data_IF_334869471007
#
_entry.id   IF_334869471007
#
_cell.length_a   1.000
_cell.length_b   1.000
_cell.length_c   1.000
_cell.angle_alpha   90.00
_cell.angle_beta   90.00
_cell.angle_gamma   90.00
#
_symmetry.space_group_name_H-M   'P 1'
#
loop_
_entity.id
_entity.type
_entity.pdbx_description
1 polymer ?
#
# COMPACT_ATOMS: atom_id res chain seq x y z
N UNK A 1 4.73 -28.29 -15.00
CA UNK A 1 4.80 -27.27 -15.98
C UNK A 1 5.73 -26.70 -15.88
N UNK A 2 5.77 -24.73 -15.23
CA UNK A 2 6.49 -24.21 -15.35
C UNK A 2 8.05 -24.42 -15.40
N UNK A 3 8.59 -25.13 -15.37
CA UNK A 3 10.07 -25.60 -15.23
C UNK A 3 10.26 -25.97 -17.17
N UNK A 4 9.43 -27.06 -17.61
CA UNK A 4 9.52 -27.54 -18.51
C UNK A 4 10.36 -26.27 -19.99
N UNK A 5 10.00 -25.17 -19.89
CA UNK A 5 10.30 -24.63 -21.14
C UNK A 5 12.01 -24.45 -20.92
N UNK A 6 12.21 -24.26 -19.52
CA UNK A 6 14.01 -23.98 -18.95
C UNK A 6 15.08 -25.25 -18.42
N UNK A 7 14.27 -26.88 -18.20
CA UNK A 7 14.91 -27.80 -18.03
C UNK A 7 13.88 -28.96 -18.48
N UNK A 8 13.79 -29.34 -19.90
CA UNK A 8 12.65 -29.97 -20.21
C UNK A 8 12.92 -31.28 -19.82
N UNK A 9 13.90 -32.34 -19.82
CA UNK A 9 14.47 -33.33 -19.36
C UNK A 9 14.23 -33.68 -17.68
N UNK A 10 14.72 -32.43 -17.02
CA UNK A 10 14.22 -32.77 -15.01
C UNK A 10 12.56 -32.65 -15.17
N UNK A 11 12.08 -32.02 -16.04
CA UNK A 11 10.64 -31.43 -15.44
C UNK A 11 9.52 -32.87 -16.31
N UNK A 12 9.99 -33.75 -17.30
CA UNK A 12 9.63 -34.38 -17.56
C UNK A 12 10.33 -35.90 -16.61
N UNK A 13 11.26 -36.26 -16.09
CA UNK A 13 11.82 -37.02 -15.22
C UNK A 13 10.82 -36.73 -13.42
N UNK A 14 10.44 -35.66 -13.19
CA UNK A 14 9.78 -35.11 -12.17
C UNK A 14 8.31 -35.60 -12.47
N UNK A 15 7.15 -34.84 -13.81
CA UNK A 15 6.55 -35.94 -13.99
C UNK A 15 6.20 -37.23 -14.09
N UNK A 16 7.15 -37.76 -14.72
CA UNK A 16 6.96 -39.12 -14.79
C UNK A 16 6.77 -39.75 -12.98
N UNK A 17 7.70 -39.13 -12.02
CA UNK A 17 7.58 -39.48 -10.81
C UNK A 17 6.58 -39.19 -10.02
N UNK A 18 6.09 -38.35 -10.36
CA UNK A 18 4.36 -37.64 -9.77
C UNK A 18 3.51 -38.74 -10.02
N UNK A 19 3.79 -39.91 -11.15
CA UNK A 19 2.71 -40.61 -11.57
C UNK A 19 2.18 -40.73 -12.51
N UNK A 20 2.13 -39.16 -13.42
CA UNK A 20 1.69 -39.01 -14.45
C UNK A 20 2.49 -39.96 -16.04
N UNK A 21 1.35 -40.15 -16.37
CA UNK A 21 1.88 -41.34 -17.71
C UNK A 21 2.03 -40.49 -19.09
N UNK A 22 1.27 -38.96 -19.21
CA UNK A 22 1.54 -38.32 -20.79
C UNK A 22 2.70 -37.42 -20.51
N UNK A 23 3.87 -37.22 -21.93
CA UNK A 23 4.27 -36.42 -22.34
C UNK A 23 3.99 -34.67 -21.58
N UNK A 24 5.13 -34.41 -20.24
CA UNK A 24 4.52 -33.28 -20.02
C UNK A 24 4.95 -32.20 -20.87
N UNK A 25 5.82 -32.18 -22.44
CA UNK A 25 5.82 -31.44 -23.32
C UNK A 25 5.03 -31.16 -24.40
N UNK A 26 3.94 -31.99 -24.32
CA UNK A 26 2.33 -32.00 -24.90
C UNK A 26 1.37 -31.56 -24.55
N UNK A 27 1.71 -31.11 -22.69
CA UNK A 27 0.29 -30.25 -22.53
C UNK A 27 0.55 -28.99 -23.17
N UNK A 28 -0.81 -28.76 -23.22
CA UNK A 28 -0.77 -27.71 -23.86
C UNK A 28 -1.09 -26.87 -21.77
N UNK A 29 -0.14 -25.81 -21.79
CA UNK A 29 -0.27 -24.68 -20.52
C UNK A 29 -1.58 -24.06 -20.50
N UNK A 30 -2.31 -24.59 -19.30
CA UNK A 30 -3.07 -23.85 -18.77
C UNK A 30 -3.44 -22.38 -19.17
N UNK A 31 -4.30 -21.77 -19.78
CA UNK A 31 -4.39 -20.28 -19.97
C UNK A 31 -4.96 -19.87 -18.81
N UNK A 32 -4.37 -19.02 -18.34
CA UNK A 32 -4.98 -18.63 -16.65
C UNK A 32 -5.98 -17.59 -17.33
N UNK A 33 -6.81 -17.22 -16.80
CA UNK A 33 -7.83 -15.84 -16.84
C UNK A 33 -7.46 -15.26 -16.00
N UNK A 34 -7.25 -14.16 -16.52
CA UNK A 34 -7.02 -12.99 -15.80
C UNK A 34 -7.52 -12.55 -14.80
N UNK A 35 -7.79 -12.95 -13.21
CA UNK A 35 -8.94 -13.22 -12.03
C UNK A 35 -8.49 -11.15 -11.88
N UNK A 36 -9.82 -10.69 -11.91
CA UNK A 36 -9.68 -9.17 -11.28
C UNK A 36 -8.99 -9.05 -10.19
N UNK A 37 -8.96 -10.08 -9.18
CA UNK A 37 -8.65 -10.20 -7.84
C UNK A 37 -7.52 -10.25 -7.73
N UNK A 38 -6.51 -11.02 -8.83
CA UNK A 38 -5.15 -10.86 -8.77
C UNK A 38 -4.49 -9.45 -8.84
N UNK A 39 -4.62 -8.77 -9.39
CA UNK A 39 -4.25 -6.99 -9.17
C UNK A 39 -4.61 -6.87 -7.61
N UNK A 40 -5.48 -7.15 -7.18
CA UNK A 40 -5.88 -6.85 -5.47
C UNK A 40 -4.99 -7.26 -4.70
N UNK A 41 -4.37 -8.74 -5.03
CA UNK A 41 -3.49 -9.52 -4.21
C UNK A 41 -2.02 -9.18 -4.44
N UNK A 42 -1.59 -8.69 -6.03
CA UNK A 42 -0.68 -8.17 -6.40
C UNK A 42 -0.19 -6.67 -6.00
N UNK A 43 -1.20 -5.90 -5.58
CA UNK A 43 -1.38 -4.60 -5.16
C UNK A 43 -1.30 -4.82 -3.34
N UNK A 44 -2.03 -5.36 -2.75
CA UNK A 44 -1.98 -5.41 -1.29
C UNK A 44 -0.45 -6.39 -0.90
N UNK A 45 0.49 -7.24 -1.86
CA UNK A 45 1.70 -7.78 -1.48
C UNK A 45 2.96 -6.62 -1.74
N UNK A 46 2.57 -5.48 -2.55
CA UNK A 46 3.48 -4.51 -2.83
C UNK A 46 3.20 -3.67 -1.57
N UNK A 47 1.91 -3.25 -1.55
CA UNK A 47 1.84 -2.67 0.05
C UNK A 47 2.86 -3.31 0.71
N UNK A 48 2.92 -4.32 1.60
CA UNK A 48 3.24 -4.86 2.76
C UNK A 48 5.03 -4.81 2.36
N UNK A 49 5.17 -5.00 0.74
CA UNK A 49 6.88 -4.57 0.39
C UNK A 49 7.16 -3.44 0.84
N UNK A 50 6.53 -2.24 0.68
CA UNK A 50 6.71 -0.77 0.81
C UNK A 50 6.83 -0.81 1.96
N UNK A 51 5.90 -1.17 3.40
CA UNK A 51 6.10 -0.98 4.47
C UNK A 51 7.46 -1.58 4.72
N UNK A 52 7.92 -2.89 4.44
CA UNK A 52 8.60 -3.80 4.91
C UNK A 52 10.30 -2.56 4.40
N UNK A 53 10.19 -2.09 3.32
CA UNK A 53 11.04 -1.44 2.73
C UNK A 53 11.72 0.26 3.12
N UNK A 54 10.64 0.55 3.64
CA UNK A 54 10.36 1.78 4.58
C UNK A 54 10.09 1.75 5.89
N UNK A 55 10.34 0.47 6.64
CA UNK A 55 10.46 0.35 7.92
C UNK A 55 11.92 0.23 8.36
N UNK A 56 12.62 -0.81 6.84
CA UNK A 56 14.13 -1.04 7.07
C UNK A 56 14.95 0.21 6.98
N UNK A 57 14.63 1.11 6.31
CA UNK A 57 15.46 2.58 6.21
C UNK A 57 14.92 4.04 7.20
N UNK A 58 13.82 3.40 7.98
CA UNK A 58 13.71 4.44 9.06
C UNK A 58 14.47 3.40 10.85
N UNK A 59 14.50 2.11 10.53
CA UNK A 59 15.22 1.37 11.90
C UNK A 59 16.97 1.73 11.79
N UNK A 60 16.86 1.98 10.60
CA UNK A 60 18.69 2.34 10.32
C UNK A 60 18.77 3.60 10.29
N UNK A 61 17.85 4.43 10.64
CA UNK A 61 18.04 5.73 10.57
C UNK A 61 17.78 5.86 12.38
N UNK A 62 16.75 5.16 12.89
CA UNK A 62 16.78 5.20 14.45
C UNK A 62 17.97 4.51 15.56
N UNK A 63 18.49 3.59 14.84
CA UNK A 63 19.90 3.38 15.30
C UNK A 63 21.03 3.73 15.70
N UNK A 64 20.55 4.82 14.39
CA UNK A 64 22.32 5.92 14.52
C UNK A 64 21.27 7.12 15.38
N UNK A 65 20.31 6.80 15.96
CA UNK A 65 19.96 8.09 17.13
C UNK A 65 19.93 7.33 18.36
N UNK A 66 19.44 6.68 18.17
CA UNK A 66 19.29 5.81 19.72
C UNK A 66 19.92 4.65 20.14
N UNK A 67 20.77 4.55 21.69
CA UNK A 67 21.11 3.71 21.89
C UNK A 67 20.80 2.41 22.52
N UNK A 68 19.10 2.64 22.13
CA UNK A 68 18.49 1.95 23.04
C UNK A 68 18.17 0.59 22.18
N UNK A 69 17.72 -0.65 22.52
CA UNK A 69 17.32 -1.74 21.86
C UNK A 69 16.05 -1.36 20.63
N UNK A 70 15.40 -1.47 19.79
CA UNK A 70 14.62 -1.55 18.81
C UNK A 70 14.00 -2.58 19.04
N UNK A 71 12.58 -2.70 20.14
CA UNK A 71 11.85 -4.02 20.37
C UNK A 71 10.83 -4.00 19.42
N UNK A 72 10.01 -3.03 18.90
CA UNK A 72 8.68 -2.23 18.74
C UNK A 72 8.94 -1.89 17.26
N UNK A 73 8.26 -2.00 16.78
CA UNK A 73 7.84 -1.11 15.37
C UNK A 73 6.25 -0.72 15.56
N UNK A 74 5.51 0.66 15.17
CA UNK A 74 4.08 1.49 15.70
C UNK A 74 4.34 1.27 14.05
N UNK A 75 2.74 0.84 13.52
CA UNK A 75 2.39 1.76 11.85
C UNK A 75 1.00 1.98 12.52
N UNK A 76 0.87 3.45 12.12
CA UNK A 76 -0.51 4.11 12.13
C UNK A 76 -0.54 4.39 10.53
N UNK A 77 -1.82 3.72 10.25
CA UNK A 77 -2.13 3.91 9.32
C UNK A 77 -3.10 5.25 8.77
N UNK A 78 -3.62 5.38 7.40
CA UNK A 78 -4.33 6.61 7.14
C UNK A 78 -5.65 6.84 7.95
N UNK A 79 -6.05 8.32 7.86
CA UNK A 79 -7.52 8.50 8.61
C UNK A 79 -8.45 8.09 7.62
N UNK A 80 -9.58 7.76 7.75
CA UNK A 80 -10.89 7.66 6.87
C UNK A 80 -10.95 8.46 6.08
N UNK A 81 -10.99 9.79 6.67
CA UNK A 81 -11.45 11.23 5.61
C UNK A 81 -10.03 11.33 4.55
N UNK A 82 -8.82 11.06 4.82
CA UNK A 82 -8.10 10.99 3.84
C UNK A 82 -8.05 9.77 2.82
N UNK A 83 -8.75 8.84 3.10
CA UNK A 83 -8.92 7.49 1.93
C UNK A 83 -10.38 8.08 1.19
N UNK A 84 -11.46 8.99 2.04
CA UNK A 84 -12.33 9.18 1.33
C UNK A 84 -11.60 10.87 -0.14
N UNK A 85 -11.09 11.53 0.69
CA UNK A 85 -10.27 12.63 -0.30
C UNK A 85 -9.45 11.74 -1.83
N UNK A 86 -8.99 10.64 -1.43
CA UNK A 86 -8.21 9.40 -2.34
C UNK A 86 -9.06 9.36 -3.31
N UNK A 87 -10.27 8.56 -3.12
CA UNK A 87 -10.98 7.79 -3.53
C UNK A 87 -11.84 8.85 -4.38
N UNK A 88 -12.30 9.64 -3.83
CA UNK A 88 -12.62 11.31 -5.01
C UNK A 88 -11.90 11.29 -5.74
N UNK A 89 -10.70 11.96 -5.92
CA UNK A 89 -9.60 12.24 -6.91
C UNK A 89 -9.39 10.95 -7.41
N UNK A 90 -9.54 9.91 -7.14
CA UNK A 90 -9.52 9.07 -8.16
C UNK A 90 -10.40 8.51 -8.88
N UNK A 91 -11.47 9.26 -8.49
CA UNK A 91 -12.42 8.71 -9.80
C UNK A 91 -12.74 10.03 -10.63
N UNK A 92 -12.15 11.76 -9.90
CA UNK A 92 -12.19 12.51 -11.19
C UNK A 92 -10.80 12.27 -12.18
N UNK A 93 -10.11 11.41 -11.76
CA UNK A 93 -8.84 11.45 -12.13
C UNK A 93 -8.98 10.40 -13.58
N UNK A 94 -9.87 9.29 -13.29
CA UNK A 94 -9.93 8.27 -14.52
C UNK A 94 -11.43 9.36 -15.14
N UNK A 95 -12.21 9.97 -15.02
CA UNK A 95 -12.69 11.56 -15.49
C UNK A 95 -11.65 12.54 -16.61
N UNK A 96 -10.52 12.53 -16.51
CA UNK A 96 -9.97 13.11 -16.98
C UNK A 96 -9.78 14.63 -15.95
N UNK A 97 -10.01 14.76 -15.31
CA UNK A 97 -10.26 15.92 -14.63
C UNK A 97 -8.99 16.77 -14.59
N UNK A 98 -9.02 18.32 -14.87
CA UNK A 98 -7.99 19.05 -14.81
C UNK A 98 -8.25 19.70 -13.28
N UNK A 99 -7.25 19.11 -12.62
CA UNK A 99 -6.72 19.78 -10.72
C UNK A 99 -6.10 20.56 -10.67
N UNK A 100 -5.71 21.47 -12.18
CA UNK A 100 -4.55 22.22 -11.74
C UNK A 100 -6.04 23.62 -11.43
N UNK A 101 -6.76 23.68 -12.71
CA UNK A 101 -7.55 24.57 -13.22
C UNK A 101 -8.93 24.36 -12.07
N UNK A 102 -9.33 23.19 -11.99
CA UNK A 102 -10.78 23.23 -11.33
C UNK A 102 -10.57 22.42 -9.38
N UNK A 103 -9.22 22.10 -9.23
CA UNK A 103 -9.38 21.37 -8.38
C UNK A 103 -9.49 22.13 -6.57
N UNK A 104 -9.22 23.01 -7.05
CA UNK A 104 -8.96 24.57 -5.66
C UNK A 104 -10.93 24.87 -5.77
N UNK A 105 -11.48 24.62 -6.69
CA UNK A 105 -12.92 25.31 -6.61
C UNK A 105 -13.88 24.08 -5.93
N UNK A 106 -13.20 22.48 -6.61
CA UNK A 106 -14.22 21.33 -6.04
C UNK A 106 -13.65 20.83 -4.67
N UNK A 107 -12.44 21.12 -4.21
CA UNK A 107 -11.91 20.68 -2.85
C UNK A 107 -13.34 21.90 -1.71
N UNK A 108 -12.98 22.51 -2.16
CA UNK A 108 -13.86 23.80 -1.40
C UNK A 108 -15.50 23.49 -0.88
N UNK A 109 -16.41 22.53 -2.16
CA UNK A 109 -17.23 21.67 -2.31
C UNK A 109 -17.39 20.63 -0.98
N UNK A 110 -16.44 20.13 -0.94
CA UNK A 110 -16.15 18.94 -0.17
C UNK A 110 -17.08 18.84 1.25
N UNK A 111 -17.38 18.23 1.70
CA UNK A 111 -18.05 18.40 3.15
C UNK A 111 -17.11 18.39 4.32
N UNK A 112 -15.79 17.85 4.39
CA UNK A 112 -14.38 17.88 4.90
C UNK A 112 -14.12 19.08 4.62
N UNK A 113 -14.55 19.98 3.90
CA UNK A 113 -13.74 21.48 4.21
C UNK A 113 -14.36 22.59 4.40
N UNK A 114 -15.61 22.03 4.92
CA UNK A 114 -16.26 22.79 5.36
C UNK A 114 -16.28 23.32 6.83
N UNK A 115 -15.32 22.24 7.87
CA UNK A 115 -14.58 22.46 9.18
C UNK A 115 -13.67 23.43 9.15
N UNK A 116 -13.40 24.33 10.01
CA UNK A 116 -12.74 25.16 10.17
C UNK A 116 -11.39 24.69 10.76
N UNK A 117 -11.52 23.63 11.87
CA UNK A 117 -10.28 23.21 12.28
C UNK A 117 -9.63 22.23 10.96
N UNK A 118 -9.96 21.85 10.37
CA UNK A 118 -9.48 20.43 9.62
C UNK A 118 -9.31 20.76 7.82
N UNK A 119 -9.74 22.57 7.22
CA UNK A 119 -10.07 23.16 6.30
C UNK A 119 -8.84 23.04 5.68
N UNK A 120 -7.71 23.37 6.47
CA UNK A 120 -6.20 23.92 5.85
C UNK A 120 -5.17 22.43 5.37
N UNK A 121 -5.77 21.19 6.78
CA UNK A 121 -5.15 19.87 6.23
C UNK A 121 -5.37 19.23 5.16
N UNK A 122 -7.65 19.54 5.08
CA UNK A 122 -7.82 18.76 3.79
C UNK A 122 -7.15 19.25 2.48
N UNK A 123 -6.89 21.09 2.67
CA UNK A 123 -6.37 21.26 1.45
C UNK A 123 -4.81 20.92 1.05
N UNK A 124 -4.18 20.63 2.19
CA UNK A 124 -2.78 20.67 1.70
C UNK A 124 -2.83 18.55 1.25
N UNK A 125 -3.67 17.97 2.23
CA UNK A 125 -3.82 16.56 1.83
C UNK A 125 -4.44 16.17 0.30
N UNK A 126 -5.14 17.28 -0.33
CA UNK A 126 -5.79 17.31 -1.31
C UNK A 126 -4.68 17.66 -2.19
N UNK A 127 -4.07 19.21 -2.30
CA UNK A 127 -2.66 18.79 -3.08
C UNK A 127 -1.94 18.19 -3.21
N UNK A 128 -1.84 17.46 -2.25
CA UNK A 128 -0.63 16.29 -1.90
C UNK A 128 -0.94 15.26 -2.71
N UNK A 129 -2.38 14.75 -2.93
CA UNK A 129 -2.43 13.93 -3.84
C UNK A 129 -2.67 13.90 -4.92
N UNK A 130 -3.13 15.47 -5.80
CA UNK A 130 -3.64 15.55 -6.50
C UNK A 130 -2.53 16.08 -7.96
N UNK A 131 -2.07 17.20 -7.21
CA UNK A 131 -0.89 17.87 -8.02
C UNK A 131 0.18 17.23 -7.37
N UNK A 132 1.06 17.74 -6.47
CA UNK A 132 2.47 17.20 -5.40
C UNK A 132 2.78 18.61 -5.56
N UNK A 133 3.91 18.60 -4.80
CA UNK A 133 4.75 19.74 -4.57
C UNK A 133 5.79 20.50 -5.86
N UNK A 134 6.68 21.71 -5.40
CA UNK A 134 7.44 21.95 -6.78
C UNK A 134 8.53 20.86 -7.17
N UNK A 135 9.10 19.97 -6.17
CA UNK A 135 9.69 18.89 -6.64
C UNK A 135 9.16 17.33 -6.63
N UNK A 136 8.07 17.21 -6.88
CA UNK A 136 6.88 15.68 -6.52
C UNK A 136 5.78 15.88 -7.13
N UNK A 137 5.88 14.73 -7.70
CA UNK A 137 3.88 14.66 -8.50
C UNK A 137 3.17 14.59 -7.50
N UNK A 138 2.05 14.76 -7.93
CA UNK A 138 0.81 14.30 -7.09
C UNK A 138 0.95 12.58 -6.95
N UNK A 139 0.00 11.93 -5.74
CA UNK A 139 0.25 10.76 -5.52
C UNK A 139 -0.76 9.84 -6.56
N UNK A 140 -1.73 10.56 -7.03
CA UNK A 140 -2.56 9.98 -7.91
C UNK A 140 -2.00 9.61 -9.16
N UNK A 141 -0.88 9.99 -9.38
CA UNK A 141 0.24 9.95 -11.16
C UNK A 141 1.14 8.90 -10.46
N UNK A 142 1.66 8.55 -9.18
CA UNK A 142 2.45 7.69 -8.59
C UNK A 142 2.08 6.12 -8.48
N UNK A 143 0.89 6.26 -8.02
CA UNK A 143 -0.41 5.16 -7.50
C UNK A 143 -0.40 3.82 -9.16
N UNK A 144 -0.49 2.75 -8.79
CA UNK A 144 -0.52 1.55 -9.63
C UNK A 144 -2.29 1.28 -9.97
N UNK A 145 -2.34 1.17 -11.03
CA UNK A 145 -4.00 1.00 -11.22
C UNK A 145 -4.54 -0.02 -10.27
N UNK A 146 -3.63 -1.43 -9.72
CA UNK A 146 -4.09 -2.12 -8.83
C UNK A 146 -4.25 -1.06 -7.10
N UNK A 147 -3.56 -0.50 -6.77
CA UNK A 147 -2.85 0.65 -5.68
C UNK A 147 -4.42 1.64 -5.96
N UNK A 148 -4.72 1.96 -7.08
CA UNK A 148 -6.14 3.14 -6.93
C UNK A 148 -7.40 1.93 -6.75
N UNK A 149 -6.91 0.99 -7.08
CA UNK A 149 -8.35 -0.03 -7.34
C UNK A 149 -8.28 -0.09 -5.67
N UNK A 150 -7.81 -0.75 -4.95
CA UNK A 150 -7.84 -0.84 -3.59
C UNK A 150 -8.48 0.51 -2.84
N UNK A 151 -7.52 1.53 -2.86
CA UNK A 151 -8.06 2.63 -2.42
C UNK A 151 -9.70 3.28 -2.85
N UNK A 152 -9.75 3.04 -3.99
CA UNK A 152 -11.25 2.93 -4.44
C UNK A 152 -12.24 2.44 -3.77
N UNK A 153 -12.10 1.11 -3.49
CA UNK A 153 -12.84 0.20 -2.63
C UNK A 153 -12.94 -0.33 -1.03
N UNK A 154 -11.70 1.13 -0.58
CA UNK A 154 -12.10 1.26 0.70
C UNK A 154 -11.30 0.10 0.94
N UNK A 155 -10.01 -0.31 0.81
CA UNK A 155 -9.21 -0.97 1.97
C UNK A 155 -8.75 -1.03 3.37
N UNK A 156 -9.42 -2.01 4.13
CA UNK A 156 -8.82 -1.97 5.63
C UNK A 156 -7.21 -2.46 5.73
N UNK A 157 -6.61 -1.00 5.73
CA UNK A 157 -4.83 -0.96 5.51
C UNK A 157 -5.10 -1.97 7.02
N UNK A 158 -5.56 -1.86 8.38
CA UNK A 158 -5.17 -2.31 9.63
C UNK A 158 -5.47 -3.36 9.90
N UNK A 159 -6.46 -4.01 8.91
CA UNK A 159 -6.15 -5.67 8.92
C UNK A 159 -5.11 -6.27 8.17
N UNK A 160 -4.69 -5.98 7.03
CA UNK A 160 -3.76 -6.27 6.06
C UNK A 160 -2.77 -6.04 6.70
N UNK A 161 -2.02 -5.15 7.84
CA UNK A 161 -0.94 -5.25 8.24
C UNK A 161 -1.16 -6.02 9.29
N UNK A 162 -2.17 -6.20 10.22
CA UNK A 162 -2.31 -6.88 11.39
C UNK A 162 -2.40 -8.43 10.97
N UNK A 163 -2.80 -9.07 10.04
CA UNK A 163 -2.79 -10.32 9.18
C UNK A 163 -0.95 -11.17 8.74
N UNK A 164 -0.67 -9.64 8.44
CA UNK A 164 0.96 -9.89 7.88
C UNK A 164 2.29 -9.18 9.29
N UNK A 165 1.53 -9.67 10.23
CA UNK A 165 2.13 -8.57 11.32
C UNK A 165 3.71 -9.23 11.58
N UNK A 166 3.10 -10.72 12.22
CA UNK A 166 4.46 -11.56 12.04
C UNK A 166 5.52 -11.57 10.99
N UNK A 167 5.11 -11.15 9.85
CA UNK A 167 6.12 -11.73 8.57
C UNK A 167 6.79 -10.20 8.28
N UNK A 168 6.05 -9.36 8.97
CA UNK A 168 6.53 -7.18 8.88
C UNK A 168 7.42 -7.73 10.11
N UNK A 169 7.21 -8.00 11.36
CA UNK A 169 8.28 -8.49 12.56
C UNK A 169 9.52 -9.20 12.18
N UNK A 170 9.32 -10.16 11.68
CA UNK A 170 10.57 -10.95 10.90
C UNK A 170 11.12 -10.19 10.08
N UNK A 171 10.62 -9.70 9.48
CA UNK A 171 11.52 -8.92 8.02
C UNK A 171 11.84 -7.52 8.57
N UNK A 172 11.26 -6.70 9.90
CA UNK A 172 12.00 -5.62 10.74
C UNK A 172 13.33 -6.07 12.09
N UNK A 173 13.01 -7.60 12.01
CA UNK A 173 14.20 -7.78 13.02
C UNK A 173 13.33 -7.36 14.51
N UNK A 174 11.96 -7.00 14.82
CA UNK A 174 11.24 -6.51 15.96
C UNK A 174 10.77 -7.76 16.47
N UNK A 175 10.35 -7.82 17.87
CA UNK A 175 9.62 -8.41 19.10
C UNK A 175 8.33 -7.98 18.04
N UNK A 176 7.86 -7.18 18.15
CA UNK A 176 6.34 -6.92 18.12
C UNK A 176 5.75 -5.95 16.96
N UNK A 177 4.89 -5.74 16.32
CA UNK A 177 4.08 -5.05 15.61
C UNK A 177 2.74 -4.37 15.97
N UNK A 178 2.65 -2.94 16.64
CA UNK A 178 1.23 -2.40 16.45
C UNK A 178 0.83 -1.66 15.44
N UNK A 179 -0.43 -2.28 15.39
CA UNK A 179 -1.13 -1.06 14.72
C UNK A 179 -2.10 -0.48 14.62
N UNK A 180 -2.25 0.99 14.39
CA UNK A 180 -3.40 1.98 14.97
C UNK A 180 -3.76 2.59 13.79
N UNK A 181 -5.45 2.42 13.79
CA UNK A 181 -6.43 3.49 12.76
C UNK A 181 -6.68 4.13 13.68
N UNK A 182 -6.82 5.59 12.69
CA UNK A 182 -7.70 7.31 13.44
C UNK A 182 -8.19 6.63 13.60
N UNK A 183 -9.33 6.83 14.95
CA UNK A 183 -10.45 7.10 15.41
C UNK A 183 -10.76 6.24 16.21
N UNK A 184 -9.60 5.71 17.01
CA UNK A 184 -10.02 4.87 18.37
C UNK A 184 -8.64 5.12 18.85
N UNK A 185 -7.42 5.23 19.05
CA UNK A 185 -6.67 5.60 20.22
C UNK A 185 -5.35 7.14 19.42
N UNK A 186 -4.75 7.17 20.19
CA UNK A 186 -3.91 8.44 20.30
C UNK A 186 -2.95 8.35 19.01
N UNK A 187 -3.18 9.31 18.21
CA UNK A 187 -2.04 9.77 16.82
C UNK A 187 -0.45 9.42 17.94
N UNK A 188 0.31 8.28 17.98
CA UNK A 188 1.56 8.31 18.03
C UNK A 188 2.75 8.78 17.72
N UNK A 189 2.90 9.63 17.71
CA UNK A 189 4.27 11.09 17.66
C UNK A 189 4.14 11.53 16.66
N UNK A 190 2.49 12.13 16.09
CA UNK A 190 2.05 12.59 15.25
C UNK A 190 2.60 11.94 13.81
N UNK A 191 1.98 10.26 13.87
CA UNK A 191 2.30 9.84 12.74
C UNK A 191 1.11 9.54 11.60
N UNK A 192 0.11 9.79 11.96
CA UNK A 192 -1.74 10.23 11.34
C UNK A 192 -1.15 11.40 10.40
N UNK A 193 -0.87 12.43 11.15
CA UNK A 193 -0.46 13.42 9.96
C UNK A 193 0.05 13.00 8.86
N UNK A 194 1.41 12.43 8.79
CA UNK A 194 1.70 12.42 7.68
C UNK A 194 1.59 10.93 7.30
N UNK A 195 0.66 10.49 6.98
CA UNK A 195 0.26 8.87 6.95
C UNK A 195 -0.96 9.16 5.91
N UNK A 196 -0.90 8.47 4.54
CA UNK A 196 -1.51 8.60 3.63
C UNK A 196 -2.14 7.48 2.96
N UNK A 197 -2.95 6.97 2.20
CA UNK A 197 -3.61 5.84 1.85
C UNK A 197 -2.57 5.28 1.17
N UNK A 198 -2.02 3.55 1.99
CA UNK A 198 -1.55 3.12 1.06
C UNK A 198 0.31 3.75 1.35
N UNK A 199 0.37 4.29 1.98
CA UNK A 199 1.89 5.26 2.99
C UNK A 199 1.45 5.23 4.32
N UNK A 200 1.22 3.93 5.26
CA UNK A 200 1.51 4.22 6.67
C UNK A 200 2.67 4.91 7.48
N UNK A 201 2.40 6.05 8.24
CA UNK A 201 3.38 6.27 9.26
C UNK A 201 4.10 5.11 10.01
N UNK A 202 4.98 5.17 9.92
CA UNK A 202 6.25 4.17 10.69
C UNK A 202 7.14 4.80 12.04
N UNK A 203 6.83 4.21 12.76
CA UNK A 203 7.94 4.39 14.10
C UNK A 203 8.45 3.28 14.85
N UNK A 204 9.69 3.50 15.51
CA UNK A 204 10.21 2.54 16.19
C UNK A 204 10.30 2.98 17.71
N UNK A 205 10.44 1.63 18.44
CA UNK A 205 10.04 2.17 19.92
C UNK A 205 11.02 1.10 20.64
#
# INVERSE_FOLDING_TARGET
>A
PMLAPATPHIAEEFWKKVGRADILAKLVMPIFEEDPNDIRVLAMENYIKKIISSGRNLRTLAERHSDNEITKVVIQTSPGWKNDLASEAISLYKDGFDFKEKGMSHVKSLDAFKDESTRGEVFQTWNSITIGGKKTRGRIHTWLDGERELISKGINEAEVIKDNSNFIASCLEVDSVEVYSVGEDEDVGGKARISFPLEPGIAFV
#
